data_IF_591699029214
#
_entry.id   IF_591699029214
#
_cell.length_a   1.000
_cell.length_b   1.000
_cell.length_c   1.000
_cell.angle_alpha   90.00
_cell.angle_beta   90.00
_cell.angle_gamma   90.00
#
_symmetry.space_group_name_H-M   'P 1'
#
loop_
_entity.id
_entity.type
_entity.pdbx_description
1 polymer ?
#
# COMPACT_ATOMS: atom_id res chain seq x y z
N UNK A 1 -5.37 -10.91 -14.44
CA UNK A 1 -5.32 -9.88 -13.60
C UNK A 1 -5.02 -11.15 -12.16
N UNK A 2 -4.16 -10.80 -11.34
CA UNK A 2 -3.51 -11.63 -10.30
C UNK A 2 -3.83 -10.78 -9.02
N UNK A 3 -4.06 -11.80 -8.19
CA UNK A 3 -4.35 -11.40 -6.60
C UNK A 3 -3.11 -12.14 -5.74
N UNK A 4 -2.83 -11.73 -4.71
CA UNK A 4 -1.86 -12.82 -4.11
C UNK A 4 -2.09 -12.21 -2.79
N UNK A 5 -2.15 -13.08 -1.94
CA UNK A 5 -2.88 -13.22 -0.69
C UNK A 5 -1.12 -13.11 0.49
N UNK A 6 -0.21 -13.00 -0.33
CA UNK A 6 0.83 -14.01 0.89
C UNK A 6 2.36 -12.96 -0.15
N UNK A 7 3.02 -12.44 0.91
CA UNK A 7 4.27 -11.61 0.31
C UNK A 7 5.18 -12.69 -0.37
N UNK A 8 5.19 -13.75 0.35
CA UNK A 8 6.31 -14.76 -0.60
C UNK A 8 5.93 -15.04 -1.97
N UNK A 9 4.73 -14.94 -2.52
CA UNK A 9 4.29 -15.28 -3.51
C UNK A 9 4.27 -14.43 -4.15
N UNK A 10 4.08 -13.13 -4.11
CA UNK A 10 3.98 -11.75 -4.57
C UNK A 10 5.54 -11.66 -5.23
N UNK A 11 6.69 -12.02 -3.59
CA UNK A 11 8.09 -11.78 -3.85
C UNK A 11 8.74 -12.43 -5.07
N UNK A 12 8.12 -13.80 -5.40
CA UNK A 12 8.52 -14.58 -6.31
C UNK A 12 7.95 -14.29 -7.69
N UNK A 13 6.74 -13.66 -7.80
CA UNK A 13 6.31 -12.98 -8.82
C UNK A 13 7.32 -11.75 -9.43
N UNK A 14 7.31 -11.09 -8.60
CA UNK A 14 8.53 -9.79 -8.76
C UNK A 14 9.88 -9.81 -8.68
N UNK A 15 10.53 -11.16 -8.38
CA UNK A 15 11.35 -11.70 -9.30
C UNK A 15 11.62 -11.71 -10.61
N UNK A 16 10.76 -12.61 -10.79
CA UNK A 16 10.33 -12.96 -12.43
C UNK A 16 10.38 -11.97 -13.47
N UNK A 17 9.99 -10.64 -13.26
CA UNK A 17 9.52 -9.82 -13.47
C UNK A 17 11.25 -8.70 -13.77
N UNK A 18 11.90 -8.70 -12.59
CA UNK A 18 13.50 -8.01 -12.34
C UNK A 18 14.27 -8.84 -13.52
N UNK A 19 13.99 -10.15 -13.36
CA UNK A 19 15.03 -10.95 -13.88
C UNK A 19 15.33 -10.51 -15.43
N UNK A 20 13.70 -10.13 -15.85
CA UNK A 20 13.26 -9.73 -17.58
C UNK A 20 13.54 -8.18 -17.23
N UNK A 21 14.39 -7.75 -16.38
CA UNK A 21 14.58 -5.89 -16.37
C UNK A 21 13.21 -5.52 -16.55
N UNK A 22 11.79 -5.99 -16.11
CA UNK A 22 11.17 -4.55 -16.25
C UNK A 22 10.87 -3.99 -15.10
N UNK A 23 10.04 -3.03 -15.02
CA UNK A 23 9.81 -1.83 -13.73
C UNK A 23 8.79 -2.03 -13.45
N UNK A 24 8.81 -2.03 -12.03
CA UNK A 24 7.82 -2.37 -11.12
C UNK A 24 7.23 -0.91 -10.38
N UNK A 25 5.87 0.07 -10.85
CA UNK A 25 5.22 0.79 -10.32
C UNK A 25 4.30 0.43 -8.73
N UNK A 26 4.37 0.84 -7.73
CA UNK A 26 3.40 0.70 -6.80
C UNK A 26 2.76 1.56 -6.14
N UNK A 27 1.47 1.53 -6.04
CA UNK A 27 0.27 1.99 -5.28
C UNK A 27 0.04 1.65 -4.23
N UNK A 28 0.55 2.16 -2.78
CA UNK A 28 -0.30 1.52 -1.74
C UNK A 28 -0.87 2.03 -1.32
N UNK A 29 -2.31 1.44 -1.11
CA UNK A 29 -3.62 1.72 -0.62
C UNK A 29 -4.05 0.83 0.70
N UNK A 30 -5.50 1.31 1.36
CA UNK A 30 -6.14 0.71 2.43
C UNK A 30 -6.93 0.37 1.39
N UNK A 31 -7.35 0.33 -0.08
CA UNK A 31 -8.96 -0.39 -0.11
C UNK A 31 -10.01 0.77 -0.74
N UNK A 32 -11.01 0.03 -0.55
CA UNK A 32 -12.26 1.14 -1.17
C UNK A 32 -11.87 2.28 -1.97
N UNK A 33 -11.90 1.45 -3.27
CA UNK A 33 -10.83 2.27 -4.17
C UNK A 33 -12.07 3.92 -4.71
N UNK A 34 -11.35 4.37 -5.39
CA UNK A 34 -12.25 5.64 -6.06
C UNK A 34 -11.33 6.27 -6.90
N UNK A 35 -11.76 7.51 -7.41
CA UNK A 35 -11.33 8.28 -8.84
C UNK A 35 -10.14 8.38 -8.75
N UNK A 36 -9.46 9.08 -7.68
CA UNK A 36 -8.37 9.27 -7.05
C UNK A 36 -6.93 8.44 -6.99
N UNK A 37 -7.38 7.44 -6.79
CA UNK A 37 -6.44 6.10 -6.36
C UNK A 37 -6.27 5.33 -7.70
N UNK A 38 -7.35 5.62 -8.55
CA UNK A 38 -7.72 5.10 -10.21
C UNK A 38 -6.29 6.32 -10.93
N UNK A 39 -6.49 7.53 -10.68
CA UNK A 39 -5.21 8.22 -11.34
C UNK A 39 -4.30 7.91 -10.80
N UNK A 40 -4.06 7.20 -9.66
CA UNK A 40 -1.93 7.31 -9.49
C UNK A 40 -2.24 5.75 -10.31
N UNK A 41 -3.03 4.65 -10.18
CA UNK A 41 -2.84 3.64 -11.26
C UNK A 41 -2.82 3.57 -12.51
N UNK A 42 -3.39 4.99 -13.17
CA UNK A 42 -2.60 5.55 -14.35
C UNK A 42 -1.60 5.62 -14.87
N UNK A 43 -1.45 6.63 -13.60
CA UNK A 43 0.32 6.94 -14.08
C UNK A 43 1.03 5.84 -13.94
N UNK A 44 1.01 5.27 -12.35
CA UNK A 44 2.11 3.84 -12.41
C UNK A 44 1.75 3.28 -14.01
N UNK A 45 0.85 2.83 -14.51
CA UNK A 45 0.83 2.27 -15.58
C UNK A 45 1.85 3.03 -16.73
N UNK A 46 1.55 4.53 -17.09
CA UNK A 46 2.35 5.10 -18.04
C UNK A 46 4.07 5.13 -17.68
N UNK A 47 4.22 4.80 -16.39
CA UNK A 47 5.65 5.20 -16.19
C UNK A 47 6.79 3.51 -16.17
N UNK A 48 5.55 2.57 -16.05
CA UNK A 48 6.31 1.51 -15.62
C UNK A 48 5.47 -0.45 -16.63
N UNK A 49 6.44 -1.41 -16.79
CA UNK A 49 6.12 -2.27 -17.25
C UNK A 49 4.76 -3.17 -16.60
N UNK A 50 4.48 -2.84 -14.97
CA UNK A 50 3.80 -3.79 -14.43
C UNK A 50 3.72 -2.97 -13.00
N UNK A 51 2.64 -2.97 -12.34
CA UNK A 51 2.13 -2.40 -11.12
C UNK A 51 1.74 -3.27 -10.39
N UNK A 52 2.27 -3.08 -9.14
CA UNK A 52 1.53 -3.87 -8.03
C UNK A 52 0.49 -2.80 -7.21
N UNK A 53 -0.94 -2.91 -6.55
CA UNK A 53 -1.82 -2.58 -5.86
C UNK A 53 -1.76 -2.85 -4.49
N UNK A 54 -1.20 -2.15 -3.56
CA UNK A 54 -1.70 -3.16 -2.12
C UNK A 54 -3.10 -2.54 -1.94
N UNK A 55 -3.80 -3.49 -1.38
CA UNK A 55 -4.93 -3.34 -0.56
C UNK A 55 -5.16 -3.67 0.76
N UNK A 56 -4.25 -2.86 1.29
CA UNK A 56 -4.63 -3.79 2.87
C UNK A 56 -4.49 -2.33 3.90
N UNK A 57 -5.63 -2.62 4.94
CA UNK A 57 -6.46 -1.62 6.18
C UNK A 57 -4.91 -2.17 6.99
N UNK A 58 -3.98 -0.98 7.28
CA UNK A 58 -3.08 -1.01 8.58
C UNK A 58 -3.60 -1.48 9.85
N UNK A 59 -3.57 -1.73 10.50
CA UNK A 59 -4.31 -1.88 12.30
C UNK A 59 -3.64 -0.38 12.88
N UNK A 60 -1.95 -0.17 12.20
CA UNK A 60 -0.80 0.59 13.28
C UNK A 60 -0.74 1.81 13.42
N UNK A 61 -1.71 2.29 11.99
CA UNK A 61 -2.07 4.04 12.10
C UNK A 61 -3.61 4.53 12.13
N UNK A 62 -3.96 3.51 12.68
CA UNK A 62 -5.40 4.00 13.84
C UNK A 62 -5.35 4.06 15.09
N UNK A 63 -5.47 5.44 15.67
CA UNK A 63 -5.45 5.75 17.00
C UNK A 63 -6.95 5.28 17.57
N UNK A 64 -7.73 5.56 16.74
CA UNK A 64 -9.02 5.09 17.12
C UNK A 64 -9.64 3.37 16.68
N UNK A 65 -9.82 1.98 17.65
CA UNK A 65 -9.92 1.08 17.42
C UNK A 65 -11.48 0.96 16.49
N UNK A 66 -12.66 2.11 16.83
CA UNK A 66 -14.20 1.99 16.30
C UNK A 66 -13.63 2.41 14.84
N UNK A 67 -12.83 3.53 14.32
CA UNK A 67 -12.45 3.89 12.99
C UNK A 67 -11.99 2.42 12.06
N UNK A 68 -10.80 1.69 12.84
CA UNK A 68 -10.52 0.20 12.12
C UNK A 68 -11.57 -0.42 11.66
N UNK A 69 -12.43 -0.27 12.55
CA UNK A 69 -13.95 -1.85 12.47
C UNK A 69 -14.43 -1.12 11.48
N UNK A 70 -15.17 0.02 11.40
CA UNK A 70 -15.99 0.49 10.44
C UNK A 70 -15.14 1.00 8.89
N UNK A 71 -14.09 0.57 8.87
CA UNK A 71 -13.37 1.05 7.47
C UNK A 71 -13.62 0.20 6.98
N UNK A 72 -14.26 0.78 5.36
CA UNK A 72 -14.71 -0.26 4.63
C UNK A 72 -13.98 -1.06 3.67
N UNK A 73 -14.30 -2.21 4.11
CA UNK A 73 -13.54 -3.59 3.30
C UNK A 73 -14.17 -4.05 2.39
N UNK A 74 -13.79 -3.56 0.57
CA UNK A 74 -14.75 -4.04 -0.46
C UNK A 74 -13.85 -4.34 -1.59
N UNK A 75 -12.98 -5.98 -0.90
CA UNK A 75 -12.45 -5.84 -2.39
C UNK A 75 -12.82 -6.45 -3.67
N UNK A 76 -13.95 -7.16 -3.59
CA UNK A 76 -14.27 -7.73 -4.31
C UNK A 76 -14.38 -6.72 -5.74
N UNK A 77 -15.09 -5.34 -5.28
CA UNK A 77 -15.56 -3.98 -5.97
C UNK A 77 -13.59 -3.77 -6.56
N UNK A 78 -12.80 -3.20 -5.27
CA UNK A 78 -11.87 -2.66 -6.02
C UNK A 78 -11.02 -3.43 -6.93
N UNK A 79 -10.99 -4.73 -6.76
CA UNK A 79 -10.31 -6.00 -7.92
C UNK A 79 -11.17 -5.83 -9.18
N UNK A 80 -12.28 -5.61 -9.24
CA UNK A 80 -13.40 -5.41 -10.19
C UNK A 80 -12.76 -3.89 -11.12
N UNK A 81 -12.68 -2.95 -10.18
CA UNK A 81 -12.65 -1.70 -10.65
C UNK A 81 -10.50 -1.73 -11.55
N UNK A 82 -10.20 -2.61 -10.85
CA UNK A 82 -8.22 -2.46 -11.48
C UNK A 82 -8.62 -2.91 -12.58
N UNK A 83 -9.28 -4.36 -12.22
CA UNK A 83 -9.07 -5.16 -13.69
C UNK A 83 -9.53 -4.82 -14.92
N UNK A 84 -10.27 -3.56 -14.85
CA UNK A 84 -10.73 -2.63 -16.11
C UNK A 84 -10.09 -1.63 -16.60
N UNK A 85 -9.14 -2.03 -15.54
CA UNK A 85 -8.16 -0.45 -16.58
C UNK A 85 -6.90 -1.04 -16.67
N UNK A 86 -6.17 -2.54 -16.48
CA UNK A 86 -5.12 -3.35 -16.85
C UNK A 86 -4.76 -4.40 -16.69
N UNK A 87 -4.51 -5.46 -17.68
CA UNK A 87 -3.96 -6.92 -17.15
C UNK A 87 -2.31 -7.03 -16.20
N UNK A 88 -1.85 -5.67 -16.27
CA UNK A 88 -0.32 -5.39 -16.20
C UNK A 88 -0.55 -5.13 -14.77
N UNK A 89 -1.85 -5.19 -13.94
CA UNK A 89 -2.26 -4.89 -12.79
C UNK A 89 -1.74 -6.27 -12.22
N UNK A 90 -1.58 -5.91 -10.58
CA UNK A 90 -0.94 -7.39 -9.94
C UNK A 90 -1.51 -6.84 -8.30
N UNK A 91 -2.18 -7.35 -7.73
CA UNK A 91 -3.41 -7.11 -6.42
C UNK A 91 -2.55 -7.79 -5.88
N UNK A 92 -1.72 -7.40 -4.24
CA UNK A 92 -1.90 -7.44 -2.86
C UNK A 92 -2.26 -7.08 -2.06
N UNK A 93 -3.43 -8.45 -1.38
CA UNK A 93 -4.12 -8.06 -0.65
C UNK A 93 -4.04 -8.82 0.63
N UNK A 94 -2.68 -8.29 1.66
CA UNK A 94 -2.37 -9.78 2.28
C UNK A 94 -3.53 -9.60 3.68
N UNK A 95 -3.21 -10.29 4.70
CA UNK A 95 -3.62 -10.42 6.14
C UNK A 95 -2.80 -9.37 7.07
N UNK A 96 -3.23 -9.09 8.13
CA UNK A 96 -2.57 -8.47 9.19
C UNK A 96 -1.08 -9.15 9.45
N UNK A 97 -1.25 -10.72 9.57
CA UNK A 97 -0.41 -11.95 10.01
C UNK A 97 0.69 -11.77 8.82
N UNK A 98 0.05 -12.13 7.75
CA UNK A 98 1.22 -12.32 6.15
C UNK A 98 2.33 -10.98 6.62
N UNK A 99 1.93 -9.93 6.85
CA UNK A 99 2.43 -8.40 6.50
C UNK A 99 3.28 -7.96 8.40
N UNK A 100 2.71 -8.64 9.84
CA UNK A 100 3.33 -8.31 10.71
C UNK A 100 3.93 -9.56 11.39
N UNK A 101 3.46 -10.93 11.03
CA UNK A 101 4.40 -12.03 11.71
C UNK A 101 4.22 -12.02 13.08
N UNK A 102 2.98 -11.71 13.32
CA UNK A 102 2.63 -11.14 15.17
C UNK A 102 2.73 -10.27 15.66
N UNK A 103 3.98 -9.39 14.71
CA UNK A 103 4.31 -8.60 15.85
C UNK A 103 3.63 -7.36 15.50
N UNK A 104 2.55 -7.04 15.64
CA UNK A 104 1.08 -5.83 15.20
C UNK A 104 1.86 -4.65 16.12
N UNK A 105 3.00 -3.68 15.47
CA UNK A 105 3.23 -2.93 16.54
C UNK A 105 3.57 -1.78 15.28
N UNK A 106 3.76 -0.28 15.53
CA UNK A 106 4.35 0.22 15.23
C UNK A 106 6.02 0.57 15.65
N UNK A 107 6.80 1.20 14.75
CA UNK A 107 8.19 1.22 14.96
C UNK A 107 8.28 2.47 15.09
N UNK A 108 9.10 3.64 16.20
CA UNK A 108 8.99 5.07 15.84
C UNK A 108 10.30 5.20 15.15
N UNK A 109 9.84 6.60 14.34
CA UNK A 109 10.09 7.44 13.27
C UNK A 109 10.28 8.19 13.58
N UNK A 110 11.72 8.84 13.23
CA UNK A 110 11.75 10.29 13.53
C UNK A 110 12.05 11.25 11.87
N UNK A 111 11.02 12.21 11.39
CA UNK A 111 10.78 12.68 10.89
C UNK A 111 11.11 13.79 10.37
N UNK A 112 12.39 14.68 11.44
CA UNK A 112 12.91 15.65 11.32
C UNK A 112 11.85 17.00 11.91
N UNK A 113 10.40 16.01 13.09
CA UNK A 113 9.82 17.18 13.47
C UNK A 113 8.53 16.61 12.82
N UNK A 114 8.25 16.34 11.43
CA UNK A 114 7.26 16.85 10.45
C UNK A 114 6.05 15.87 11.14
N UNK A 115 6.68 15.02 11.46
CA UNK A 115 5.20 14.21 12.46
C UNK A 115 4.47 14.88 13.82
N UNK A 116 5.36 16.20 14.01
CA UNK A 116 4.24 17.03 15.45
C UNK A 116 4.02 17.80 14.80
N UNK A 117 3.73 18.47 13.55
CA UNK A 117 2.88 19.60 12.56
C UNK A 117 1.77 18.59 12.04
N UNK A 118 1.08 19.92 11.88
CA UNK A 118 -0.17 19.33 11.17
C UNK A 118 -1.27 18.26 11.71
N UNK A 119 -1.83 17.08 11.19
CA UNK A 119 -2.78 15.81 11.47
C UNK A 119 -1.40 15.41 12.60
N UNK A 120 -0.23 15.24 12.16
CA UNK A 120 0.75 14.78 13.36
C UNK A 120 0.53 15.07 14.95
N UNK A 121 0.29 16.63 15.35
CA UNK A 121 0.23 17.31 16.40
C UNK A 121 -1.09 16.41 17.27
N UNK A 122 -2.31 16.32 16.37
CA UNK A 122 -3.42 15.53 16.68
C UNK A 122 -3.47 14.20 16.97
N UNK A 123 -2.34 13.53 16.39
CA UNK A 123 -2.86 11.91 16.01
C UNK A 123 -1.20 11.04 16.45
N UNK A 124 -1.22 10.95 17.55
CA UNK A 124 0.04 11.00 18.14
C UNK A 124 0.23 9.08 17.44
N UNK A 125 1.34 8.72 17.05
CA UNK A 125 1.72 7.75 16.81
C UNK A 125 1.19 7.47 15.06
N UNK A 126 0.28 8.59 14.40
CA UNK A 126 -0.13 7.97 13.61
C UNK A 126 0.97 7.40 12.35
N UNK A 127 1.71 8.24 12.08
CA UNK A 127 3.05 8.56 11.03
C UNK A 127 4.18 7.46 11.69
N UNK A 128 4.45 7.31 13.06
CA UNK A 128 4.74 5.78 13.12
C UNK A 128 4.25 4.35 12.60
N UNK A 129 3.24 4.62 12.91
CA UNK A 129 1.94 3.94 11.63
C UNK A 129 2.37 3.52 10.55
N UNK A 130 2.31 5.08 9.39
CA UNK A 130 2.37 4.96 8.05
C UNK A 130 3.64 4.69 7.73
N UNK A 131 5.24 5.22 8.64
CA UNK A 131 6.23 4.49 8.03
C UNK A 131 6.52 3.28 8.45
N UNK A 132 6.09 2.80 9.52
CA UNK A 132 6.09 1.31 9.81
C UNK A 132 5.57 0.15 8.77
N UNK A 133 4.76 0.84 7.73
CA UNK A 133 3.74 0.06 6.96
C UNK A 133 4.44 0.42 5.37
N UNK A 134 4.98 1.69 5.05
CA UNK A 134 5.53 2.21 3.92
C UNK A 134 6.54 1.41 3.64
N UNK A 135 7.45 1.32 4.45
CA UNK A 135 8.43 0.80 4.97
C UNK A 135 8.70 -0.74 4.62
N UNK A 136 7.55 -1.50 5.14
CA UNK A 136 7.84 -2.93 5.12
C UNK A 136 7.37 -3.50 3.47
N UNK A 137 6.13 -2.51 2.97
CA UNK A 137 5.41 -2.77 1.77
C UNK A 137 6.64 -2.40 0.50
N UNK A 138 7.46 -1.85 1.08
CA UNK A 138 8.56 -1.29 -0.11
C UNK A 138 9.81 -1.99 -0.36
N UNK A 139 9.95 -3.04 1.41
CA UNK A 139 10.45 -4.35 1.59
C UNK A 139 10.16 -5.60 0.74
N UNK A 140 8.79 -5.66 0.60
CA UNK A 140 7.93 -6.99 -0.20
C UNK A 140 7.73 -6.89 -1.48
N UNK A 141 7.60 -5.39 -2.02
CA UNK A 141 7.57 -5.21 -3.48
C UNK A 141 8.63 -4.75 -3.73
N UNK A 142 9.71 -4.16 -3.19
CA UNK A 142 10.99 -3.78 -3.73
C UNK A 142 10.61 -2.83 -5.11
N UNK A 143 9.99 -1.71 -5.34
CA UNK A 143 9.72 -1.34 -6.51
C UNK A 143 10.27 -0.61 -6.84
N UNK A 144 10.65 0.10 -8.08
CA UNK A 144 10.91 1.27 -9.05
C UNK A 144 10.84 2.53 -8.82
N UNK A 145 9.58 2.64 -8.81
CA UNK A 145 8.56 4.10 -9.08
C UNK A 145 7.36 3.78 -7.51
N UNK A 146 7.23 5.07 -6.58
CA UNK A 146 6.28 4.61 -5.83
C UNK A 146 5.17 5.93 -5.85
N UNK A 147 4.11 5.52 -5.75
CA UNK A 147 2.85 6.15 -6.27
C UNK A 147 2.16 6.94 -4.63
N UNK A 148 2.05 8.31 -4.38
CA UNK A 148 1.28 8.77 -3.22
C UNK A 148 0.47 10.29 -3.90
N UNK A 149 -0.55 9.99 -3.31
CA UNK A 149 -1.70 11.19 -3.99
C UNK A 149 -1.53 12.33 -2.48
N UNK A 150 -1.41 13.54 -3.19
CA UNK A 150 -0.98 15.25 -2.63
C UNK A 150 -2.34 15.49 -1.89
N UNK A 151 -3.47 14.54 -1.50
CA UNK A 151 -4.40 14.41 -0.67
C UNK A 151 -4.01 14.09 0.65
N UNK A 152 -3.11 13.53 0.95
CA UNK A 152 -1.97 13.12 2.35
C UNK A 152 -1.08 14.06 1.99
N UNK A 153 -0.72 15.69 2.10
CA UNK A 153 0.24 16.13 2.00
C UNK A 153 1.49 15.72 3.10
N UNK A 154 0.78 15.89 4.45
CA UNK A 154 2.25 15.41 5.26
C UNK A 154 2.22 14.10 5.40
#
# INVERSE_FOLDING_TARGET
>A
MIVFAKKSELKAKISSFKEKNKTIGFVPTMGALHQGHLALVNEALANNDQVVVSIFVNPTQFDNPKDLKKYPRTLDKDVELLKSLSENIIIYAPTVEDIYEGQTKSKKFDFDGLEHQMEGKFRDGHFDGVGTIVKRLFEIVTPNNAYFGEKDFQ
#
